data_IF_493507094192
#
_entry.id   IF_493507094192
#
_cell.length_a   1.000
_cell.length_b   1.000
_cell.length_c   1.000
_cell.angle_alpha   90.00
_cell.angle_beta   90.00
_cell.angle_gamma   90.00
#
_symmetry.space_group_name_H-M   'P 1'
#
loop_
_entity.id
_entity.type
_entity.pdbx_description
1 polymer ?
#
# COMPACT_ATOMS: atom_id res chain seq x y z
N UNK A 1 -4.58 -2.96 -8.82
CA UNK A 1 -5.70 -2.16 -8.00
C UNK A 1 -5.61 -1.90 -7.08
N UNK A 2 -5.37 -0.94 -6.31
CA UNK A 2 -5.37 -0.41 -4.87
C UNK A 2 -6.27 -0.98 -4.09
N UNK A 3 -5.36 -1.58 -2.84
CA UNK A 3 -6.48 -1.66 -1.60
C UNK A 3 -5.29 -1.84 -0.21
N UNK A 4 -6.40 -1.55 0.04
CA UNK A 4 -5.47 -1.64 1.99
C UNK A 4 -6.34 -2.51 2.59
N UNK A 5 -5.03 -3.42 3.40
CA UNK A 5 -5.63 -4.36 4.89
C UNK A 5 -5.35 -3.72 5.92
N UNK A 6 -5.95 -4.00 6.98
CA UNK A 6 -5.81 -3.19 8.12
C UNK A 6 -6.29 -4.35 8.81
N UNK A 7 -5.41 -4.86 9.75
CA UNK A 7 -5.63 -5.93 10.62
C UNK A 7 -4.98 -5.32 12.51
N UNK A 8 -5.81 -6.01 13.58
CA UNK A 8 -5.13 -5.96 14.74
C UNK A 8 -3.84 -6.93 14.63
N UNK A 9 -2.87 -7.06 15.53
CA UNK A 9 -1.96 -7.69 15.97
C UNK A 9 -2.33 -9.17 16.77
N UNK A 10 -3.33 -8.69 17.56
CA UNK A 10 -3.97 -9.98 18.78
C UNK A 10 -5.75 -10.22 17.74
N UNK A 11 -5.63 -9.71 16.13
CA UNK A 11 -6.59 -10.69 15.63
C UNK A 11 -7.16 -12.43 15.62
N UNK A 12 -8.35 -12.60 15.27
CA UNK A 12 -8.53 -13.95 14.96
C UNK A 12 -8.21 -14.24 13.79
N UNK A 13 -8.10 -13.87 13.06
CA UNK A 13 -6.93 -14.00 11.64
C UNK A 13 -5.66 -13.65 11.62
N UNK A 14 -5.14 -15.05 11.63
CA UNK A 14 -3.46 -15.53 12.02
C UNK A 14 -2.66 -14.44 10.73
N UNK A 15 -1.81 -14.40 11.25
CA UNK A 15 -0.53 -13.25 10.44
C UNK A 15 0.20 -13.79 9.54
N UNK A 16 0.34 -15.31 9.95
CA UNK A 16 0.36 -15.90 8.40
C UNK A 16 -0.09 -15.60 7.08
N UNK A 17 -1.79 -15.84 7.42
CA UNK A 17 -2.70 -15.38 6.46
C UNK A 17 -2.84 -14.37 6.01
N UNK A 18 -2.90 -13.31 6.72
CA UNK A 18 -2.64 -11.97 6.54
C UNK A 18 -1.56 -11.91 5.43
N UNK A 19 -0.82 -11.97 6.07
CA UNK A 19 0.64 -12.08 5.04
C UNK A 19 0.49 -12.66 3.57
N UNK A 20 0.04 -13.95 3.99
CA UNK A 20 -0.45 -14.75 2.17
C UNK A 20 -0.79 -14.20 1.30
N UNK A 21 -2.22 -13.59 1.94
CA UNK A 21 -2.95 -12.74 1.27
C UNK A 21 -2.33 -11.12 0.50
N UNK A 22 -1.70 -10.78 1.91
CA UNK A 22 -0.95 -9.97 1.50
C UNK A 22 -0.04 -9.95 0.18
N UNK A 23 0.73 -11.08 -0.21
CA UNK A 23 1.22 -11.46 -1.10
C UNK A 23 -0.14 -11.73 -2.35
N UNK A 24 -1.22 -12.23 -2.32
CA UNK A 24 -1.59 -12.23 -3.65
C UNK A 24 -1.71 -11.36 -4.19
N UNK A 25 -2.15 -9.64 -3.50
CA UNK A 25 -2.16 -8.81 -3.58
C UNK A 25 -0.86 -7.95 -4.29
N UNK A 26 0.23 -8.48 -4.41
CA UNK A 26 1.10 -8.15 -4.89
C UNK A 26 2.23 -7.51 -3.92
N UNK A 27 1.50 -7.47 -2.53
CA UNK A 27 2.44 -6.67 -1.53
C UNK A 27 3.32 -7.50 -0.89
N UNK A 28 4.67 -7.01 -0.22
CA UNK A 28 5.65 -7.70 0.34
C UNK A 28 6.56 -8.51 -0.15
N UNK A 29 6.50 -8.77 -1.54
CA UNK A 29 6.93 -9.84 -2.37
C UNK A 29 8.41 -9.61 -2.71
N UNK A 30 8.45 -8.24 -2.96
CA UNK A 30 9.82 -7.80 -3.13
C UNK A 30 10.16 -6.52 -2.55
N UNK A 31 11.50 -6.36 -2.58
CA UNK A 31 12.01 -4.52 -2.34
C UNK A 31 11.55 -3.68 -3.51
N UNK A 32 11.35 -2.77 -2.75
CA UNK A 32 10.99 -1.50 -3.92
C UNK A 32 11.93 -1.38 -5.06
N UNK A 33 13.23 -1.70 -4.87
CA UNK A 33 14.76 -0.86 -5.03
C UNK A 33 14.95 0.28 -4.55
N UNK A 34 16.35 0.70 -4.44
CA UNK A 34 17.05 1.90 -4.22
C UNK A 34 16.40 2.68 -3.76
N UNK A 35 15.55 3.27 -5.13
CA UNK A 35 15.64 4.28 -5.87
C UNK A 35 13.18 4.69 -5.00
N UNK A 36 12.88 3.52 -4.05
CA UNK A 36 12.06 3.88 -4.12
C UNK A 36 10.69 3.50 -4.96
N UNK A 37 10.95 3.08 -5.98
CA UNK A 37 9.75 3.54 -7.14
C UNK A 37 9.17 2.30 -7.59
N UNK A 38 9.08 1.37 -6.93
CA UNK A 38 8.59 0.00 -7.40
C UNK A 38 7.69 -0.55 -6.34
N UNK A 39 7.15 0.46 -5.49
CA UNK A 39 6.27 0.05 -4.67
C UNK A 39 4.59 -0.97 -5.20
N UNK A 40 4.08 -1.90 -4.49
CA UNK A 40 3.23 -2.26 -4.97
C UNK A 40 2.35 -0.80 -4.72
N UNK A 41 0.79 -1.63 -5.51
CA UNK A 41 -0.53 -0.23 -5.08
C UNK A 41 -1.14 -0.82 -3.79
N UNK A 42 -1.09 -2.00 -3.04
CA UNK A 42 -1.52 -2.82 -2.18
C UNK A 42 -0.73 -2.22 -1.16
N UNK A 43 -1.40 -2.16 0.61
CA UNK A 43 -1.04 -1.44 1.68
C UNK A 43 -1.24 -2.66 2.81
N UNK A 44 -0.73 -2.75 3.70
CA UNK A 44 -0.30 -3.30 5.09
C UNK A 44 -0.51 -2.60 6.29
N UNK A 45 -1.65 -2.59 6.73
CA UNK A 45 -1.06 -2.39 8.46
C UNK A 45 -1.62 -3.28 9.64
N UNK A 46 -0.88 -3.28 10.20
CA UNK A 46 -0.94 -4.25 11.53
C UNK A 46 -0.83 -2.95 12.90
N UNK A 47 -2.20 -2.86 13.38
CA UNK A 47 -2.33 -2.18 14.73
C UNK A 47 -1.56 -3.10 16.13
N UNK A 48 -0.95 -2.23 16.99
CA UNK A 48 -0.99 -3.06 18.43
C UNK A 48 -2.06 -2.60 19.14
N UNK A 49 -1.76 -3.93 20.43
CA UNK A 49 -2.63 -3.68 21.36
C UNK A 49 -4.49 -3.66 21.41
N UNK A 50 -4.48 -4.35 20.16
CA UNK A 50 -6.15 -4.51 19.47
C UNK A 50 -6.01 -6.18 19.46
N UNK A 51 -7.50 -6.60 19.49
CA UNK A 51 -8.48 -7.74 18.89
C UNK A 51 -8.93 -7.49 18.25
N UNK A 52 -9.64 -8.40 17.40
CA UNK A 52 -10.89 -8.36 16.40
C UNK A 52 -12.13 -7.62 16.86
N UNK A 53 -12.30 -8.22 18.14
CA UNK A 53 -13.52 -7.13 19.24
C UNK A 53 -13.70 -5.77 19.12
N UNK A 54 -11.98 -5.13 19.43
CA UNK A 54 -11.86 -3.94 20.08
C UNK A 54 -11.10 -2.76 18.97
N UNK A 55 -11.02 -3.66 18.29
CA UNK A 55 -9.88 -2.98 17.11
C UNK A 55 -10.62 -1.49 16.08
N UNK A 56 -11.98 -1.90 15.73
CA UNK A 56 -12.74 -0.70 15.25
C UNK A 56 -12.95 0.26 16.16
N UNK A 57 -12.12 0.65 17.17
CA UNK A 57 -11.81 1.81 18.31
C UNK A 57 -11.50 2.40 18.62
N UNK A 58 -9.86 1.75 17.12
CA UNK A 58 -8.41 2.11 17.87
C UNK A 58 -8.38 3.73 17.12
N UNK A 59 -8.18 4.65 17.73
CA UNK A 59 -7.81 6.07 17.24
C UNK A 59 -6.65 5.95 16.18
N UNK A 60 -5.86 4.76 15.99
CA UNK A 60 -5.00 4.78 14.95
C UNK A 60 -5.40 4.86 13.45
N UNK A 61 -6.87 3.82 13.46
CA UNK A 61 -7.38 3.80 12.33
C UNK A 61 -7.44 4.67 11.12
N UNK A 62 -8.57 5.99 11.71
CA UNK A 62 -8.57 7.23 10.98
C UNK A 62 -7.68 7.82 10.57
N UNK A 63 -6.11 8.04 11.12
CA UNK A 63 -4.50 8.31 10.54
C UNK A 63 -4.16 7.18 9.31
N UNK A 64 -4.39 6.18 9.80
CA UNK A 64 -3.98 5.12 8.73
C UNK A 64 -4.68 5.22 7.36
N UNK A 65 -5.97 4.98 7.63
CA UNK A 65 -6.59 5.07 6.13
C UNK A 65 -6.89 6.74 5.34
N UNK A 66 -6.55 7.84 6.47
CA UNK A 66 -6.10 9.05 5.59
C UNK A 66 -5.21 8.89 4.65
N UNK A 67 -3.66 8.61 5.05
CA UNK A 67 -2.31 8.23 4.78
C UNK A 67 -2.74 7.19 3.45
N UNK A 68 -3.45 6.37 3.70
CA UNK A 68 -3.83 5.29 2.52
C UNK A 68 -4.31 6.59 1.53
N UNK A 69 -5.67 6.91 1.61
CA UNK A 69 -6.15 7.63 0.89
C UNK A 69 -5.61 9.00 -0.42
N UNK A 70 -4.69 9.31 0.62
CA UNK A 70 -3.92 10.77 0.32
C UNK A 70 -2.74 9.96 -0.74
N UNK A 71 -2.16 8.83 -0.66
CA UNK A 71 -0.90 8.20 -1.42
C UNK A 71 -1.68 8.20 -2.92
N UNK A 72 -0.85 8.93 -4.11
CA UNK A 72 -1.01 9.16 -4.81
C UNK A 72 -0.43 7.99 -5.91
N UNK A 73 0.20 7.18 -5.45
CA UNK A 73 0.43 5.74 -6.15
C UNK A 73 -1.13 4.72 -5.56
N UNK A 74 -1.93 5.24 -5.05
CA UNK A 74 -3.57 4.28 -5.09
C UNK A 74 -4.69 5.10 -5.43
N UNK A 75 -4.34 6.63 -5.20
CA UNK A 75 -5.06 7.46 -5.99
C UNK A 75 -4.68 8.88 -6.89
N UNK A 76 -4.51 8.25 -7.84
CA UNK A 76 -3.98 9.48 -8.84
C UNK A 76 -4.85 10.37 -9.00
N UNK A 77 -4.17 11.88 -9.08
CA UNK A 77 -4.70 12.59 -9.16
C UNK A 77 -6.03 12.95 -10.10
N UNK A 78 -7.10 13.03 -10.44
CA UNK A 78 -8.03 13.14 -11.38
C UNK A 78 -7.44 14.23 -12.66
N UNK A 79 -6.76 13.85 -13.27
CA UNK A 79 -6.00 14.79 -14.56
C UNK A 79 -4.56 13.95 -15.10
N UNK A 80 -4.47 13.23 -13.66
CA UNK A 80 -2.40 13.40 -13.70
C UNK A 80 -2.08 12.07 -15.25
N UNK A 81 -3.65 11.62 -15.66
CA UNK A 81 -3.03 10.25 -16.62
C UNK A 81 -2.32 10.87 -17.70
N UNK A 82 -2.45 12.00 -17.83
CA UNK A 82 -1.68 12.73 -19.21
C UNK A 82 -0.07 13.09 -18.92
N UNK A 83 0.59 13.09 -18.01
CA UNK A 83 1.85 13.70 -17.58
C UNK A 83 2.88 12.29 -17.46
N UNK A 84 2.68 11.00 -17.14
CA UNK A 84 3.43 10.59 -17.14
C UNK A 84 4.54 10.12 -18.79
N UNK A 85 3.72 10.46 -20.19
CA UNK A 85 4.15 9.54 -21.32
C UNK A 85 5.17 11.03 -21.98
N UNK A 86 5.98 11.84 -21.53
CA UNK A 86 7.72 12.81 -22.07
C UNK A 86 8.39 12.02 -21.34
N UNK A 87 8.40 10.98 -21.27
CA UNK A 87 10.29 10.49 -21.36
C UNK A 87 11.25 11.34 -22.97
N UNK A 88 12.03 12.29 -22.63
CA UNK A 88 12.47 12.47 -23.48
C UNK A 88 12.98 11.47 -24.41
N UNK A 89 13.00 11.29 -25.77
CA UNK A 89 14.22 10.25 -26.57
C UNK A 89 15.34 11.20 -26.62
N UNK A 90 16.91 9.87 -25.91
CA UNK A 90 17.80 9.93 -25.74
C UNK A 90 18.53 9.56 -27.28
N UNK A 91 18.40 10.38 -28.15
CA UNK A 91 19.07 10.71 -29.03
C UNK A 91 20.18 10.01 -29.04
N UNK A 92 20.62 9.06 -29.93
CA UNK A 92 21.85 8.27 -29.86
C UNK A 92 22.87 9.25 -30.91
N UNK A 93 24.02 9.67 -30.28
CA UNK A 93 24.98 10.22 -31.31
C UNK A 93 26.64 9.32 -31.20
N UNK A 94 26.97 9.45 -32.57
CA UNK A 94 27.96 8.34 -32.55
C UNK A 94 29.10 8.18 -32.02
#
# INVERSE_FOLDING_TARGET
MPVMLVFADNDSVSQKHIAEFFALLGGGVKEPGWQNTQLSKARLAIVPGYSHYNFVNAPELAPIIDKYLADPLTSPPVGAAAAYQASPERTKSD
#
